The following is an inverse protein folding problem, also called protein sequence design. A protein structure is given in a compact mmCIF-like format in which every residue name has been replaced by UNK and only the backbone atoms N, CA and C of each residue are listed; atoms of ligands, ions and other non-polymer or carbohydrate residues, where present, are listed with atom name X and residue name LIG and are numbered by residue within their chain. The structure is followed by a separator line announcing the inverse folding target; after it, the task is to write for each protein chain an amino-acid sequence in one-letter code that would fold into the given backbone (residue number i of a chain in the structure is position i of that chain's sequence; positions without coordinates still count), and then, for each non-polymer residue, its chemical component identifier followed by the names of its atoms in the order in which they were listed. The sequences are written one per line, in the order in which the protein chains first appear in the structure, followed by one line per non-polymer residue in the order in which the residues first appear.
data_IF_902387517671
#
_entry.id   IF_902387517671
#
_cell.length_a   1.000
_cell.length_b   1.000
_cell.length_c   1.000
_cell.angle_alpha   90.00
_cell.angle_beta   90.00
_cell.angle_gamma   90.00
#
_symmetry.space_group_name_H-M   'P 1'
#
loop_
_entity.id
_entity.type
_entity.pdbx_description
1 polymer ?
#
# COMPACT_ATOMS: atom_id res chain seq x y z
N UNK A 1 0.55 -0.40 -23.94
CA UNK A 1 0.45 0.84 -23.33
C UNK A 1 2.08 0.51 -22.30
N UNK A 2 3.10 0.73 -22.32
CA UNK A 2 4.22 0.26 -21.63
C UNK A 2 3.74 0.65 -19.64
N UNK A 3 3.72 -0.79 -19.25
CA UNK A 3 3.79 -0.88 -17.75
C UNK A 3 5.02 -0.18 -17.13
N UNK A 4 4.69 1.19 -16.19
CA UNK A 4 5.70 1.62 -15.69
C UNK A 4 6.07 1.08 -14.39
N UNK A 5 7.21 0.30 -14.79
CA UNK A 5 8.04 -0.80 -13.46
C UNK A 5 8.19 0.63 -12.17
N UNK A 6 7.27 0.80 -11.67
CA UNK A 6 7.14 1.99 -10.52
C UNK A 6 8.45 1.56 -8.92
N UNK A 7 9.60 1.95 -9.32
CA UNK A 7 10.78 1.14 -8.15
C UNK A 7 9.76 1.41 -6.79
N UNK A 8 9.20 2.20 -6.28
CA UNK A 8 8.56 2.19 -5.07
C UNK A 8 7.20 1.40 -4.84
N UNK A 9 6.75 0.84 -5.90
CA UNK A 9 5.88 -0.13 -6.15
C UNK A 9 6.97 -1.43 -5.73
N UNK A 10 7.87 -1.41 -6.23
CA UNK A 10 8.76 -2.65 -6.20
C UNK A 10 9.30 -3.18 -4.93
N UNK A 11 9.54 -1.86 -4.36
CA UNK A 11 9.99 -1.60 -2.97
C UNK A 11 8.79 -2.18 -2.45
N UNK A 12 7.73 -1.39 -1.89
CA UNK A 12 6.94 -1.68 -0.91
C UNK A 12 6.29 -3.21 -1.19
N UNK A 13 6.18 -3.89 -2.46
CA UNK A 13 5.74 -5.44 -2.77
C UNK A 13 6.89 -6.62 -1.51
N UNK A 14 8.12 -5.63 -2.03
CA UNK A 14 9.47 -6.62 -1.68
C UNK A 14 9.44 -6.61 -0.15
N UNK A 15 8.80 -5.63 0.39
CA UNK A 15 9.33 -5.09 1.74
C UNK A 15 8.17 -5.64 2.82
N UNK A 16 6.87 -5.98 1.98
CA UNK A 16 5.37 -6.78 2.44
C UNK A 16 5.80 -7.89 2.84
N UNK A 17 6.89 -8.50 1.37
CA UNK A 17 6.84 -10.01 1.84
C UNK A 17 8.11 -10.17 2.13
N UNK A 18 8.90 -9.60 2.90
CA UNK A 18 10.07 -9.33 3.59
C UNK A 18 9.41 -9.36 5.17
N UNK A 19 9.17 -8.56 5.61
CA UNK A 19 8.62 -8.17 7.14
C UNK A 19 7.16 -9.26 7.19
N UNK A 20 6.27 -9.81 6.38
CA UNK A 20 5.05 -11.05 6.49
C UNK A 20 6.33 -12.23 6.98
N UNK A 21 6.72 -12.13 5.57
CA UNK A 21 7.85 -13.60 6.10
C UNK A 21 8.53 -13.76 7.43
N UNK A 22 8.98 -12.67 7.86
CA UNK A 22 9.81 -12.64 9.10
C UNK A 22 8.99 -12.30 10.26
N UNK A 23 7.65 -12.05 10.38
CA UNK A 23 6.52 -11.94 11.52
C UNK A 23 6.20 -13.46 11.42
N UNK A 24 6.15 -14.65 11.18
CA UNK A 24 5.90 -15.74 11.62
C UNK A 24 7.11 -16.46 12.00
N UNK A 25 8.30 -15.57 12.01
CA UNK A 25 9.40 -16.30 12.84
C UNK A 25 9.75 -15.37 14.49
N UNK A 26 10.15 -16.70 15.46
CA UNK A 26 10.66 -15.57 16.58
C UNK A 26 12.30 -15.23 16.51
N UNK A 27 12.60 -14.46 15.76
CA UNK A 27 13.80 -13.55 15.81
C UNK A 27 14.26 -13.05 17.02
N UNK A 28 15.35 -13.48 16.84
CA UNK A 28 16.42 -13.12 18.47
C UNK A 28 18.04 -12.91 18.02
N UNK A 29 18.22 -12.26 18.09
CA UNK A 29 20.21 -12.15 18.71
C UNK A 29 20.47 -11.47 17.25
N UNK A 30 21.42 -12.05 16.78
CA UNK A 30 21.66 -12.09 15.10
C UNK A 30 20.93 -12.22 14.07
N UNK A 31 19.69 -12.91 13.99
CA UNK A 31 18.69 -13.30 12.93
C UNK A 31 17.81 -12.29 13.21
N UNK A 32 18.06 -11.48 14.31
CA UNK A 32 17.04 -10.22 14.45
C UNK A 32 18.00 -9.10 13.89
N UNK A 33 19.08 -8.45 14.14
CA UNK A 33 19.74 -7.72 13.11
C UNK A 33 20.09 -7.77 11.85
N UNK A 34 20.24 -9.12 11.25
CA UNK A 34 20.07 -9.81 9.74
C UNK A 34 18.79 -8.87 9.09
N UNK A 35 17.59 -9.56 9.84
CA UNK A 35 16.85 -9.14 8.98
C UNK A 35 16.01 -7.89 8.81
N UNK A 36 16.46 -7.36 10.12
CA UNK A 36 16.64 -5.81 10.35
C UNK A 36 17.48 -4.80 8.88
N UNK A 37 18.20 -6.00 8.66
CA UNK A 37 19.20 -5.23 7.54
C UNK A 37 18.77 -5.41 6.28
N UNK A 38 18.29 -6.58 6.30
CA UNK A 38 17.39 -7.00 5.07
C UNK A 38 16.42 -5.85 4.57
N UNK A 39 15.66 -5.48 5.48
CA UNK A 39 14.55 -4.78 5.43
C UNK A 39 14.96 -3.49 5.09
N UNK A 40 16.42 -2.94 5.26
CA UNK A 40 16.98 -1.67 5.19
C UNK A 40 17.46 -1.85 3.52
N UNK A 41 18.37 -2.86 3.45
CA UNK A 41 18.85 -2.79 1.89
C UNK A 41 17.54 -3.53 0.84
N UNK A 42 16.68 -3.56 1.01
CA UNK A 42 15.22 -3.42 0.86
C UNK A 42 15.23 -2.49 -0.15
N UNK A 43 14.91 -1.66 1.58
CA UNK A 43 14.59 0.43 1.10
C UNK A 43 15.06 1.18 0.83
N UNK A 44 16.43 0.47 0.15
CA UNK A 44 17.57 1.25 -0.39
C UNK A 44 17.89 1.41 -1.66
N UNK A 45 17.30 2.13 -2.51
CA UNK A 45 17.25 2.11 -4.21
C UNK A 45 18.58 2.94 -4.06
N UNK A 46 19.46 2.01 -4.82
CA UNK A 46 20.95 2.13 -5.90
C UNK A 46 20.56 2.30 -7.36
N UNK A 47 20.96 3.74 -7.50
CA UNK A 47 20.65 4.03 -8.89
C UNK A 47 21.67 2.96 -9.85
N UNK A 48 20.86 2.92 -10.88
CA UNK A 48 21.38 2.45 -12.02
C UNK A 48 23.20 2.53 -12.47
N UNK A 49 23.98 2.18 -12.07
CA UNK A 49 25.95 2.75 -12.82
C UNK A 49 25.19 2.78 -14.38
N UNK A 50 26.06 4.03 -15.03
CA UNK A 50 25.53 4.31 -16.26
C UNK A 50 27.26 3.79 -16.83
N UNK A 51 27.01 2.97 -17.67
CA UNK A 51 28.74 2.97 -18.79
C UNK A 51 29.30 4.08 -18.52
N UNK A 52 31.07 3.70 -17.71
CA UNK A 52 31.86 4.46 -18.33
C UNK A 52 31.34 5.87 -16.88
N UNK A 53 30.96 5.92 -15.79
CA UNK A 53 30.44 6.52 -14.76
C UNK A 53 31.67 6.81 -13.30
N UNK A 54 32.71 7.13 -13.15
CA UNK A 54 33.42 7.72 -12.60
C UNK A 54 33.46 7.36 -10.79
N UNK A 55 31.70 7.79 -10.65
CA UNK A 55 31.68 7.85 -9.12
C UNK A 55 30.50 6.34 -9.07
N UNK A 56 30.79 5.80 -7.32
CA UNK A 56 29.75 4.63 -6.94
C UNK A 56 28.47 5.37 -7.58
N UNK A 57 27.42 4.08 -7.90
CA UNK A 57 25.97 4.51 -7.67
C UNK A 57 25.93 5.15 -5.87
N UNK A 58 25.04 6.42 -6.40
CA UNK A 58 24.36 6.76 -5.08
C UNK A 58 23.08 5.91 -4.49
N UNK A 59 23.25 5.73 -3.32
CA UNK A 59 22.23 5.13 -2.73
C UNK A 59 21.37 5.60 -1.76
N UNK A 60 20.12 5.89 -1.91
CA UNK A 60 19.23 6.64 -1.42
C UNK A 60 18.18 5.51 -0.32
N UNK A 61 17.98 5.93 0.95
CA UNK A 61 17.17 5.07 1.73
C UNK A 61 15.97 5.81 1.12
N UNK A 62 14.75 4.86 1.44
CA UNK A 62 13.34 5.22 1.21
C UNK A 62 12.57 5.04 2.38
N UNK A 63 13.02 5.33 2.98
CA UNK A 63 12.07 5.43 4.74
C UNK A 63 10.88 5.87 4.30
N UNK A 64 10.83 6.35 4.09
CA UNK A 64 9.14 6.81 3.56
C UNK A 64 8.29 5.58 3.07
N UNK A 65 9.04 4.84 1.41
CA UNK A 65 8.27 3.48 1.42
C UNK A 65 7.87 2.60 2.56
N UNK A 66 9.19 2.64 3.32
CA UNK A 66 8.67 1.70 4.15
C UNK A 66 7.48 2.22 5.15
N UNK A 67 7.76 3.32 5.90
CA UNK A 67 6.81 3.75 6.67
C UNK A 67 5.25 3.81 5.99
N UNK A 68 5.11 3.70 4.92
CA UNK A 68 4.05 3.64 4.08
C UNK A 68 3.75 2.27 4.36
N UNK A 69 4.27 1.12 4.07
CA UNK A 69 3.73 -0.56 4.25
C UNK A 69 4.01 -0.37 5.46
N UNK A 70 4.28 -0.13 6.37
CA UNK A 70 3.98 -0.17 8.18
C UNK A 70 2.74 0.17 8.36
N UNK A 71 2.51 1.44 7.74
CA UNK A 71 1.15 2.23 8.30
C UNK A 71 0.15 1.56 7.97
N UNK A 72 -0.27 0.76 6.58
CA UNK A 72 -0.83 0.19 6.06
C UNK A 72 -1.18 -1.08 7.01
N UNK A 73 0.20 -1.81 7.54
CA UNK A 73 0.14 -2.85 7.91
C UNK A 73 -0.55 -2.83 9.34
N UNK A 74 -0.65 -1.51 10.01
CA UNK A 74 -0.69 -1.13 11.35
C UNK A 74 -2.87 -1.25 11.45
N UNK A 75 -2.67 -0.42 10.26
CA UNK A 75 -4.15 0.00 9.75
C UNK A 75 -4.70 -1.06 9.94
N UNK A 76 -4.75 -2.17 9.06
CA UNK A 76 -5.12 -3.40 9.01
C UNK A 76 -5.17 -4.04 9.90
N UNK A 77 -3.96 -4.28 10.79
CA UNK A 77 -3.63 -5.24 11.82
C UNK A 77 -4.85 -4.76 13.07
N UNK A 78 -5.08 -3.23 13.54
CA UNK A 78 -5.99 -3.09 14.53
C UNK A 78 -7.55 -3.15 13.54
N UNK A 79 -8.09 -3.09 12.76
CA UNK A 79 -9.35 -3.93 12.35
C UNK A 79 -9.17 -5.24 12.15
N UNK A 80 -8.45 -5.96 11.98
CA UNK A 80 -8.56 -7.73 11.56
C UNK A 80 -8.35 -8.71 13.16
N UNK A 81 -7.52 -7.82 13.95
CA UNK A 81 -7.03 -8.08 14.71
C UNK A 81 -5.13 -9.39 14.55
N UNK A 82 -4.94 -9.13 13.64
CA UNK A 82 -3.66 -10.14 13.00
C UNK A 82 -2.40 -9.39 13.75
N UNK A 83 -2.56 -10.45 14.72
CA UNK A 83 -0.80 -9.64 15.28
C UNK A 83 0.52 -10.19 14.22
N UNK A 84 0.47 -11.12 13.69
CA UNK A 84 1.32 -11.13 12.48
C UNK A 84 1.87 -9.86 11.48
N UNK A 85 0.26 -9.00 11.83
CA UNK A 85 0.57 -7.95 10.53
C UNK A 85 1.32 -6.80 11.55
N UNK A 86 0.75 -6.95 13.03
CA UNK A 86 1.55 -5.98 13.86
C UNK A 86 2.87 -5.70 13.98
N UNK A 87 3.68 -6.98 14.60
CA UNK A 87 4.72 -7.44 14.50
C UNK A 87 5.36 -7.32 13.18
N UNK A 88 5.05 -7.55 11.56
CA UNK A 88 5.84 -6.89 10.33
C UNK A 88 6.15 -5.64 10.71
N UNK A 89 4.59 -4.78 11.10
CA UNK A 89 4.97 -3.22 10.80
C UNK A 89 6.09 -2.99 11.99
N UNK A 90 6.29 -3.45 13.37
CA UNK A 90 6.94 -3.28 14.17
C UNK A 90 8.65 -3.47 13.73
N UNK A 91 8.70 -4.54 13.03
CA UNK A 91 10.17 -4.81 12.08
C UNK A 91 10.60 -3.86 10.94
N UNK A 92 9.42 -2.78 10.64
CA UNK A 92 9.19 -1.67 9.20
C UNK A 92 10.25 -0.67 10.20
N UNK A 93 9.49 -0.39 11.60
CA UNK A 93 9.83 0.77 12.24
C UNK A 93 10.92 0.24 12.98
N UNK A 94 11.36 -0.72 13.34
CA UNK A 94 12.77 -0.94 13.92
C UNK A 94 13.96 -0.83 12.67
N UNK A 95 13.79 -1.31 11.59
CA UNK A 95 14.36 -1.11 10.38
C UNK A 95 14.71 0.24 9.95
N UNK A 96 13.82 1.44 10.59
CA UNK A 96 14.23 2.91 10.45
C UNK A 96 12.72 3.37 9.38
N UNK A 97 11.85 2.92 9.31
CA UNK A 97 10.56 3.90 9.02
C UNK A 97 10.22 5.05 9.59
N UNK A 98 9.97 5.68 9.19
CA UNK A 98 9.93 7.20 10.50
C UNK A 98 8.44 7.11 10.96
N UNK A 99 8.54 7.15 12.33
CA UNK A 99 7.11 6.87 13.00
C UNK A 99 6.11 7.76 12.43
N UNK A 100 6.61 9.27 12.75
CA UNK A 100 5.61 10.17 12.23
C UNK A 100 4.62 9.80 10.65
N UNK A 101 5.77 9.64 9.64
CA UNK A 101 5.08 9.15 8.57
C UNK A 101 4.43 7.89 8.29
N UNK A 102 4.78 6.67 9.49
CA UNK A 102 3.87 5.71 9.61
C UNK A 102 2.42 5.98 10.07
N UNK A 103 2.58 7.08 10.57
CA UNK A 103 0.89 7.51 11.15
C UNK A 103 0.54 8.21 10.55
N UNK A 104 0.35 8.59 9.38
CA UNK A 104 -0.72 9.16 8.35
C UNK A 104 -0.76 8.21 7.73
N UNK A 105 -0.10 7.39 7.13
CA UNK A 105 -0.37 5.75 6.80
C UNK A 105 -1.88 4.55 7.26
N UNK A 106 -1.74 5.18 8.94
CA UNK A 106 -3.12 4.38 9.67
C UNK A 106 -3.94 4.25 8.92
N UNK A 107 -4.54 5.27 8.63
CA UNK A 107 -6.27 5.67 8.30
C UNK A 107 -6.39 4.68 7.22
N UNK A 108 -5.30 4.92 6.29
CA UNK A 108 -5.06 4.35 5.07
C UNK A 108 -5.69 2.60 4.95
N UNK A 109 -4.45 2.13 5.72
CA UNK A 109 -4.84 0.98 5.95
C UNK A 109 -5.91 -0.02 6.88
N UNK A 110 -6.72 1.16 7.78
CA UNK A 110 -7.65 0.98 8.20
C UNK A 110 -8.81 0.60 6.91
N UNK A 111 -8.96 1.65 5.94
CA UNK A 111 -9.84 1.90 4.84
C UNK A 111 -9.96 0.77 4.31
N UNK A 112 -8.79 0.27 3.81
CA UNK A 112 -8.13 -1.07 3.14
C UNK A 112 -8.88 -2.54 3.50
N UNK A 113 -8.71 -2.09 4.92
CA UNK A 113 -9.67 -3.58 5.67
C UNK A 113 -11.13 -3.91 5.72
N UNK A 114 -11.45 -2.36 5.79
CA UNK A 114 -13.09 -1.91 5.91
C UNK A 114 -13.69 -2.51 4.29
N UNK A 115 -12.53 -2.13 3.19
CA UNK A 115 -13.48 -2.06 1.71
C UNK A 115 -13.46 -3.77 1.36
N UNK A 116 -12.92 -5.01 2.16
CA UNK A 116 -12.54 -5.90 1.75
C UNK A 116 -11.12 -6.02 0.45
N UNK A 117 -10.73 -5.04 0.53
CA UNK A 117 -9.78 -4.89 -0.33
C UNK A 117 -8.47 -5.65 -0.12
N UNK A 118 -7.73 -6.16 -0.82
CA UNK A 118 -5.94 -6.78 -0.86
C UNK A 118 -5.15 -5.54 -0.34
N UNK A 119 -4.27 -5.68 0.40
CA UNK A 119 -3.58 -5.19 1.66
C UNK A 119 -2.83 -3.80 0.58
N UNK A 120 -2.58 -4.31 -1.16
CA UNK A 120 -2.26 -3.16 -2.03
C UNK A 120 -2.77 -3.99 -3.35
N UNK A 121 -3.68 -3.95 -3.21
CA UNK A 121 -4.88 -3.55 -4.71
C UNK A 121 -4.12 -2.09 -4.97
N UNK A 122 -3.76 -2.07 -6.47
CA UNK A 122 -3.79 -0.59 -6.74
C UNK A 122 -5.52 0.09 -7.22
N UNK A 123 -6.25 0.05 -6.76
CA UNK A 123 -7.64 0.99 -6.88
C UNK A 123 -6.90 2.59 -6.97
N UNK A 124 -7.08 2.99 -8.05
CA UNK A 124 -6.18 4.75 -8.36
C UNK A 124 -7.39 5.34 -6.98
N UNK A 125 -6.86 6.71 -6.33
CA UNK A 125 -8.10 7.05 -5.24
C UNK A 125 -8.72 7.85 -6.28
N UNK A 126 -10.13 7.18 -6.12
CA UNK A 126 -11.18 7.75 -6.52
C UNK A 126 -11.25 9.40 -5.95
N UNK A 127 -11.26 9.85 -7.33
CA UNK A 127 -11.34 11.65 -7.47
C UNK A 127 -12.58 11.85 -6.32
N UNK A 128 -13.10 12.73 -5.74
CA UNK A 128 -14.03 13.47 -5.14
C UNK A 128 -15.01 13.53 -5.74
N UNK A 129 -16.26 13.21 -5.24
CA UNK A 129 -17.61 12.83 -5.20
C UNK A 129 -18.01 13.98 -6.76
N UNK A 130 -17.71 14.63 -7.47
CA UNK A 130 -17.88 15.85 -8.35
C UNK A 130 -19.26 15.05 -9.09
N UNK A 131 -20.66 15.59 -8.57
CA UNK A 131 -21.98 15.81 -8.51
C UNK A 131 -21.94 15.26 -10.18
N UNK A 132 -22.85 13.90 -10.14
CA UNK A 132 -23.48 14.16 -11.86
C UNK A 132 -24.98 13.95 -11.15
N UNK A 133 -25.70 15.25 -11.01
CA UNK A 133 -26.92 15.77 -11.96
C UNK A 133 -26.94 16.15 -12.89
N UNK A 134 -28.20 15.47 -13.59
CA UNK A 134 -28.18 15.90 -15.10
C UNK A 134 -27.48 15.23 -16.00
N UNK A 135 -28.21 14.43 -16.43
CA UNK A 135 -28.76 14.53 -18.26
C UNK A 135 -28.96 12.57 -18.03
N UNK A 136 -30.33 12.39 -18.41
CA UNK A 136 -30.81 11.53 -19.43
C UNK A 136 -32.47 11.96 -19.07
N UNK A 137 -32.92 12.77 -19.29
CA UNK A 137 -34.41 12.78 -19.89
C UNK A 137 -34.59 11.80 -20.69
N UNK A 138 -36.18 11.50 -21.07
CA UNK A 138 -36.45 10.92 -22.21
C UNK A 138 -36.41 9.54 -22.87
N UNK A 139 -36.92 8.63 -22.71
CA UNK A 139 -37.30 7.88 -23.23
C UNK A 139 -37.85 6.72 -22.08
N UNK A 140 -39.57 6.62 -22.56
CA UNK A 140 -40.57 5.64 -22.32
C UNK A 140 -41.90 6.66 -21.58
N UNK A 141 -42.04 7.15 -22.78
CA UNK A 141 -43.71 7.29 -22.92
C UNK A 141 -43.89 6.28 -24.29
N UNK A 142 -44.65 5.07 -24.05
CA UNK A 142 -45.30 4.77 -25.00
C UNK A 142 -46.47 3.72 -23.97
N UNK A 143 -47.76 3.84 -24.00
CA UNK A 143 -48.92 3.16 -24.34
C UNK A 143 -50.02 2.75 -23.32
N UNK A 144 -51.37 2.87 -23.70
CA UNK A 144 -52.12 3.91 -23.55
C UNK A 144 -53.52 2.91 -22.69
N UNK A 145 -54.67 4.06 -22.62
CA UNK A 145 -55.48 3.24 -21.03
C UNK A 145 -56.69 2.59 -21.58
N UNK A 146 -56.72 1.76 -20.49
CA UNK A 146 -58.15 0.79 -20.79
C UNK A 146 -59.21 1.41 -20.11
N UNK A 147 -59.90 1.72 -20.97
CA UNK A 147 -61.39 2.18 -21.73
C UNK A 147 -62.41 1.70 -20.02
N UNK A 148 -62.60 1.87 -19.33
CA UNK A 148 -63.98 1.52 -18.49
C UNK A 148 -65.43 1.89 -19.52
N UNK A 149 -66.29 0.82 -19.52
CA UNK A 149 -67.80 0.77 -20.04
C UNK A 149 -68.65 -0.22 -19.06
N UNK A 150 -69.31 0.66 -18.75
CA UNK A 150 -70.51 0.20 -18.50
C UNK A 150 -70.68 -0.89 -17.21
#
# INVERSE_FOLDING_TARGET
MAHHNDPDGIMASRLMGASTRQATKQLQGDARTEATEELRQIATNTEKQRRGALHPPRQTFRGDVMAEVAGIFLGRALVDRDENRMIAALRLIEAGAPVEKVEEWIPEGKRRAESGGAPFSRSKPAGPPMARAARESELRSDHPPESGTA
#
